data_IF_911044958251
#
_entry.id   IF_911044958251
#
_cell.length_a   1.000
_cell.length_b   1.000
_cell.length_c   1.000
_cell.angle_alpha   90.00
_cell.angle_beta   90.00
_cell.angle_gamma   90.00
#
_symmetry.space_group_name_H-M   'P 1'
#
loop_
_entity.id
_entity.type
_entity.pdbx_description
1 polymer ?
#
# COMPACT_ATOMS: atom_id res chain seq x y z
N UNK A 1 -0.58 -6.55 -22.17
CA UNK A 1 -1.69 -6.52 -20.88
C UNK A 1 -1.20 -5.80 -19.69
N UNK A 2 -0.70 -4.41 -19.99
CA UNK A 2 -1.33 -3.70 -18.27
C UNK A 2 -2.52 -4.05 -17.76
N UNK A 3 -2.44 -4.99 -16.45
CA UNK A 3 -2.97 -5.35 -15.77
C UNK A 3 -3.68 -3.81 -14.88
N UNK A 4 -4.52 -2.64 -15.13
CA UNK A 4 -4.20 -1.89 -14.68
C UNK A 4 -5.32 -1.97 -13.23
N UNK A 5 -4.04 -2.46 -12.35
CA UNK A 5 -4.11 -2.11 -10.62
C UNK A 5 -4.99 -0.71 -10.00
N UNK A 6 -5.84 0.14 -10.97
CA UNK A 6 -6.10 1.27 -10.99
C UNK A 6 -5.55 1.78 -9.70
N UNK A 7 -6.17 2.50 -8.48
CA UNK A 7 -5.17 3.19 -7.94
C UNK A 7 -4.25 2.78 -6.73
N UNK A 8 -4.17 1.05 -7.09
CA UNK A 8 -2.97 0.98 -6.07
C UNK A 8 -1.51 0.77 -7.08
N UNK A 9 -1.68 1.52 -8.78
CA UNK A 9 -0.58 1.25 -9.31
C UNK A 9 0.13 3.00 -8.67
N UNK A 10 -0.62 3.58 -8.58
CA UNK A 10 0.40 4.70 -7.96
C UNK A 10 0.62 5.01 -6.87
N UNK A 11 0.22 3.87 -6.17
CA UNK A 11 1.02 4.10 -4.55
C UNK A 11 1.73 3.06 -5.26
N UNK A 12 1.70 1.97 -5.68
CA UNK A 12 2.81 1.10 -5.55
C UNK A 12 4.36 2.04 -5.77
N UNK A 13 3.83 3.11 -7.08
CA UNK A 13 5.20 3.89 -7.53
C UNK A 13 5.32 4.69 -6.59
N UNK A 14 4.86 5.45 -5.86
CA UNK A 14 4.98 6.21 -4.87
C UNK A 14 5.91 6.18 -3.67
N UNK A 15 5.37 4.53 -3.46
CA UNK A 15 6.35 3.78 -2.31
C UNK A 15 7.68 3.48 -2.62
N UNK A 16 7.57 3.37 -4.03
CA UNK A 16 9.25 3.03 -5.08
C UNK A 16 9.86 4.25 -4.65
N UNK A 17 9.29 5.32 -4.95
CA UNK A 17 10.29 6.62 -5.19
C UNK A 17 10.44 7.36 -3.83
N UNK A 18 9.65 7.23 -2.69
CA UNK A 18 9.64 7.76 -1.83
C UNK A 18 10.19 6.72 -0.49
N UNK A 19 10.04 5.64 -0.86
CA UNK A 19 11.05 4.66 0.17
C UNK A 19 11.17 3.58 -0.46
N UNK A 20 12.28 4.05 -1.00
CA UNK A 20 12.83 2.72 -2.14
C UNK A 20 13.50 1.10 -1.14
N UNK A 21 13.77 0.70 0.09
CA UNK A 21 13.80 0.72 0.96
C UNK A 21 12.17 -0.33 1.50
N UNK A 22 11.66 -0.09 1.53
CA UNK A 22 10.12 -0.40 1.43
C UNK A 22 9.85 -1.88 0.38
N UNK A 23 9.73 -2.73 0.84
CA UNK A 23 9.65 -3.96 -0.16
C UNK A 23 7.82 -3.80 -0.14
N UNK A 24 7.70 -3.02 -1.55
CA UNK A 24 6.13 -2.85 -2.06
C UNK A 24 5.96 -4.25 -2.97
N UNK A 25 5.05 -5.12 -3.18
CA UNK A 25 4.48 -5.94 -4.10
C UNK A 25 2.93 -5.55 -4.51
N UNK A 26 2.49 -5.38 -5.84
CA UNK A 26 1.34 -5.71 -5.88
C UNK A 26 0.62 -7.20 -6.54
N UNK A 27 -0.54 -7.18 -5.30
CA UNK A 27 -0.78 -8.78 -5.34
C UNK A 27 -2.36 -8.86 -5.88
N UNK A 28 -2.97 -9.76 -6.95
CA UNK A 28 -3.70 -9.92 -7.06
C UNK A 28 -4.13 -11.30 -6.90
N UNK A 29 -4.84 -11.11 -5.65
CA UNK A 29 -5.68 -12.91 -5.73
C UNK A 29 -7.08 -13.13 -6.49
N UNK A 30 -6.25 -13.84 -7.46
CA UNK A 30 -7.90 -14.17 -8.49
C UNK A 30 -8.55 -15.36 -7.69
N UNK A 31 -9.52 -15.32 -7.30
CA UNK A 31 -10.65 -16.10 -6.58
C UNK A 31 -10.16 -17.61 -7.18
N UNK A 32 -9.02 -18.52 -6.64
CA UNK A 32 -8.75 -19.67 -7.15
C UNK A 32 -9.29 -20.50 -6.20
N UNK A 33 -8.75 -20.29 -4.48
CA UNK A 33 -9.37 -21.23 -3.36
C UNK A 33 -10.24 -20.52 -2.15
N UNK A 34 -10.97 -20.84 -1.90
CA UNK A 34 -12.12 -20.88 -0.65
C UNK A 34 -11.24 -20.51 0.62
N UNK A 35 -10.28 -20.59 0.90
CA UNK A 35 -9.45 -19.60 1.90
C UNK A 35 -9.15 -18.37 1.49
N UNK A 36 -9.22 -17.80 0.32
CA UNK A 36 -8.88 -16.07 -0.39
C UNK A 36 -10.13 -15.40 -0.62
N UNK A 37 -11.51 -16.18 -0.27
CA UNK A 37 -12.83 -15.44 0.25
C UNK A 37 -12.59 -14.27 1.13
N UNK A 38 -11.88 -14.08 2.27
CA UNK A 38 -11.76 -13.07 3.00
C UNK A 38 -10.44 -12.12 2.74
N UNK A 39 -9.96 -12.68 1.65
CA UNK A 39 -8.75 -11.65 1.09
C UNK A 39 -9.19 -10.56 0.36
N UNK A 40 -8.59 -9.34 0.05
CA UNK A 40 -9.07 -8.03 -0.78
C UNK A 40 -8.78 -8.73 -2.14
N UNK A 41 -9.36 -8.77 -3.35
CA UNK A 41 -9.08 -8.90 -4.36
C UNK A 41 -7.84 -8.84 -5.53
N UNK A 42 -7.41 -7.33 -4.50
CA UNK A 42 -6.12 -6.73 -4.85
C UNK A 42 -5.66 -5.57 -4.06
N UNK A 43 -4.17 -5.80 -3.63
CA UNK A 43 -3.51 -4.97 -2.37
C UNK A 43 -2.19 -5.00 -2.55
N UNK A 44 -1.89 -3.66 -2.04
CA UNK A 44 -0.21 -3.61 -2.10
C UNK A 44 0.24 -4.56 -0.85
N UNK A 45 1.14 -5.07 -0.85
CA UNK A 45 1.64 -5.95 0.16
C UNK A 45 2.94 -5.06 0.30
N UNK A 46 3.52 -4.49 1.59
CA UNK A 46 4.27 -3.52 2.27
C UNK A 46 4.90 -4.12 3.08
N UNK A 47 6.12 -4.33 3.26
CA UNK A 47 7.18 -4.91 4.00
C UNK A 47 8.46 -4.12 4.45
N UNK A 48 9.20 -4.15 5.46
CA UNK A 48 10.23 -3.49 5.56
C UNK A 48 11.11 -3.76 6.79
N UNK A 49 12.19 -4.92 6.84
CA UNK A 49 13.27 -5.18 7.48
C UNK A 49 12.58 -6.38 8.61
N UNK A 50 12.30 -6.21 9.60
CA UNK A 50 11.33 -7.12 10.59
C UNK A 50 9.74 -6.74 10.91
N UNK A 51 9.42 -5.51 10.31
CA UNK A 51 8.18 -4.73 9.96
C UNK A 51 7.52 -5.14 8.87
N UNK A 52 6.64 -6.32 8.84
CA UNK A 52 5.99 -6.86 7.91
C UNK A 52 5.62 -8.44 8.22
N UNK A 53 4.67 -8.79 7.27
CA UNK A 53 4.23 -8.11 5.75
C UNK A 53 3.11 -7.30 6.11
N UNK A 54 2.62 -6.15 5.67
CA UNK A 54 1.68 -5.29 5.87
C UNK A 54 0.74 -4.84 4.36
N UNK A 55 -0.64 -5.27 4.71
CA UNK A 55 -1.30 -5.32 3.13
C UNK A 55 -2.24 -3.46 3.25
N UNK A 56 -2.18 -3.56 1.73
CA UNK A 56 -2.67 -2.20 1.68
C UNK A 56 -3.49 -2.08 0.60
N UNK A 57 -5.23 -1.57 0.76
CA UNK A 57 -6.22 -2.18 -0.21
C UNK A 57 -6.64 0.08 -0.61
N UNK A 58 -7.68 -0.07 -1.49
CA UNK A 58 -7.90 1.10 -1.66
C UNK A 58 -9.37 0.35 -1.57
N UNK A 59 -10.05 1.72 -0.63
CA UNK A 59 -11.35 1.93 0.14
C UNK A 59 -12.35 2.36 -1.22
N UNK A 60 -13.09 1.82 -1.72
CA UNK A 60 -13.66 2.68 -3.24
C UNK A 60 -15.10 3.56 -2.42
N UNK A 61 -15.26 3.17 -1.25
CA UNK A 61 -15.98 3.12 -0.16
C UNK A 61 -15.86 4.97 -0.08
N UNK A 62 -14.76 4.98 0.92
CA UNK A 62 -14.00 5.83 1.40
C UNK A 62 -13.32 6.98 0.23
N UNK A 63 -13.07 6.16 -0.88
CA UNK A 63 -11.85 7.06 -1.95
C UNK A 63 -10.79 6.90 -1.05
N UNK A 64 -10.27 5.81 -0.31
CA UNK A 64 -9.15 6.26 0.47
C UNK A 64 -8.55 5.01 0.34
N UNK A 65 -6.58 4.85 0.51
CA UNK A 65 -5.97 3.87 0.91
C UNK A 65 -6.44 3.64 2.40
N UNK A 66 -5.93 2.08 2.58
CA UNK A 66 -6.44 2.22 4.52
C UNK A 66 -5.25 0.99 4.24
N UNK A 67 -5.32 0.25 5.72
CA UNK A 67 -4.21 -0.80 5.89
C UNK A 67 -5.64 -1.62 6.16
N UNK A 68 -5.32 -2.61 4.94
CA UNK A 68 -6.06 -4.30 5.36
C UNK A 68 -5.82 -5.49 6.53
N UNK A 69 -4.35 -4.97 7.06
CA UNK A 69 -3.68 -6.20 7.82
C UNK A 69 -2.61 -5.51 8.52
N UNK A 70 -2.50 -5.91 9.82
CA UNK A 70 -1.52 -5.40 10.89
C UNK A 70 -2.13 -4.81 11.93
N UNK A 71 -0.93 -3.94 12.88
CA UNK A 71 -1.65 -3.49 14.16
C UNK A 71 -2.27 -2.02 13.59
N UNK A 72 -2.47 -1.58 12.54
CA UNK A 72 -2.84 -0.22 11.97
C UNK A 72 -4.07 -0.71 11.36
N UNK A 73 -4.26 -2.00 11.35
CA UNK A 73 -5.94 -2.33 10.38
C UNK A 73 -6.79 -1.38 10.38
N UNK A 74 -7.69 -0.90 9.50
CA UNK A 74 -8.86 -0.29 9.58
C UNK A 74 -8.44 1.18 9.17
N UNK A 75 -7.17 1.49 9.67
CA UNK A 75 -6.78 2.80 9.49
C UNK A 75 -6.62 3.54 7.96
N UNK A 76 -7.37 4.47 7.88
CA UNK A 76 -6.82 5.32 6.63
C UNK A 76 -5.60 6.14 6.68
N UNK A 77 -5.20 5.89 5.34
CA UNK A 77 -4.08 6.18 4.93
C UNK A 77 -4.38 7.81 4.27
N UNK A 78 -5.49 7.97 3.79
CA UNK A 78 -5.22 8.74 2.75
C UNK A 78 -5.89 8.44 1.38
N UNK A 79 -6.71 9.56 0.39
CA UNK A 79 -6.59 9.25 -0.74
C UNK A 79 -5.64 9.63 -1.61
N UNK A 80 -4.60 10.48 -1.44
CA UNK A 80 -3.22 10.52 -1.94
C UNK A 80 -2.27 9.42 -1.77
N UNK A 81 -2.06 8.83 -3.28
CA UNK A 81 -0.90 8.09 -3.37
C UNK A 81 0.14 8.41 -2.69
N UNK A 82 1.21 10.04 -2.82
CA UNK A 82 2.79 9.87 -2.00
C UNK A 82 2.13 10.10 -0.46
N UNK A 83 1.21 10.88 0.06
CA UNK A 83 1.11 10.73 1.37
C UNK A 83 0.51 9.62 1.93
N UNK A 84 0.09 8.13 0.92
CA UNK A 84 -0.26 7.10 1.93
C UNK A 84 1.24 6.42 2.04
N UNK A 85 2.24 6.65 0.54
CA UNK A 85 3.30 5.69 1.18
C UNK A 85 4.44 6.38 1.64
N UNK A 86 4.11 7.56 2.32
CA UNK A 86 4.74 8.30 3.26
C UNK A 86 4.32 7.62 4.75
N UNK A 87 3.13 7.46 4.52
CA UNK A 87 2.36 6.91 6.21
C UNK A 87 2.98 5.81 6.26
N UNK A 88 2.89 4.83 5.11
CA UNK A 88 3.02 3.69 4.89
C UNK A 88 5.11 3.27 5.43
N UNK A 89 5.85 4.35 5.12
CA UNK A 89 7.36 4.32 5.49
C UNK A 89 7.08 4.59 6.84
N UNK A 90 6.24 5.84 7.15
CA UNK A 90 6.74 5.76 8.25
C UNK A 90 6.09 5.26 9.00
N UNK A 91 4.91 3.85 8.96
CA UNK A 91 4.32 2.81 10.02
C UNK A 91 4.87 1.85 9.62
N UNK A 92 5.96 2.20 9.07
CA UNK A 92 6.79 0.74 9.22
C UNK A 92 8.44 1.07 9.90
N UNK A 93 8.36 2.25 10.27
CA UNK A 93 9.80 2.77 10.31
C UNK A 93 10.89 3.00 9.47
N UNK A 94 10.40 3.00 8.46
CA UNK A 94 11.64 3.20 7.09
C UNK A 94 11.70 4.44 7.12
N UNK A 95 12.78 5.15 6.50
CA UNK A 95 13.41 6.12 6.14
C UNK A 95 13.17 6.46 4.49
N UNK A 96 11.84 7.91 5.03
CA UNK A 96 11.33 8.61 3.69
C UNK A 96 11.77 9.43 2.87
N UNK A 97 12.72 9.39 1.47
CA UNK A 97 12.56 10.79 1.03
C UNK A 97 11.55 11.97 1.65
N UNK A 98 11.51 13.14 1.99
CA UNK A 98 10.96 13.94 1.97
C UNK A 98 10.17 14.84 0.66
N UNK A 99 9.41 14.97 0.82
CA UNK A 99 8.53 15.68 -0.98
C UNK A 99 9.54 16.52 -1.45
N UNK A 100 9.83 16.36 -2.51
CA UNK A 100 10.58 17.97 -3.20
C UNK A 100 10.03 18.86 -2.44
N UNK A 101 10.53 19.89 -1.80
CA UNK A 101 10.13 21.16 -1.50
C UNK A 101 9.62 21.56 -2.71
N UNK A 102 8.74 22.32 -3.15
CA UNK A 102 8.69 22.72 -4.27
C UNK A 102 9.25 24.03 -4.32
N UNK A 103 10.11 24.61 -5.19
CA UNK A 103 10.70 26.22 -4.56
C UNK A 103 9.97 26.63 -5.53
#
# INVERSE_FOLDING_TARGET
MTQDYGPLDPLYEAVRARAPQVEAARVHCGLTTEAERNEPMQYVRVSYRTNGPRRVVWDTSLGAYRWDSGPHSGVQLGPDADVAAVRIAHALGASFAPAPAAE
#
